data_IF_801021647186
#
_entry.id   IF_801021647186
#
_cell.length_a   1.000
_cell.length_b   1.000
_cell.length_c   1.000
_cell.angle_alpha   90.00
_cell.angle_beta   90.00
_cell.angle_gamma   90.00
#
_symmetry.space_group_name_H-M   'P 1'
#
loop_
_entity.id
_entity.type
_entity.pdbx_description
1 polymer ?
#
# COMPACT_ATOMS: atom_id res chain seq x y z
N UNK A 1 4.77 -13.86 -33.04
CA UNK A 1 3.58 -14.57 -32.30
C UNK A 1 4.41 -15.07 -30.56
N UNK A 2 5.60 -15.27 -30.94
CA UNK A 2 6.06 -15.98 -29.35
C UNK A 2 7.21 -14.65 -28.60
N UNK A 3 7.03 -13.81 -29.51
CA UNK A 3 8.25 -12.65 -28.62
C UNK A 3 7.40 -11.41 -27.57
N UNK A 4 5.70 -11.35 -28.16
CA UNK A 4 4.50 -10.89 -27.00
C UNK A 4 4.77 -11.72 -26.01
N UNK A 5 4.76 -12.46 -26.13
CA UNK A 5 4.28 -13.38 -24.29
C UNK A 5 5.29 -13.42 -23.21
N UNK A 6 6.97 -13.40 -23.97
CA UNK A 6 8.25 -13.65 -23.52
C UNK A 6 8.63 -12.29 -23.05
N UNK A 7 8.42 -11.07 -23.92
CA UNK A 7 8.58 -9.81 -23.11
C UNK A 7 7.12 -9.46 -21.76
N UNK A 8 5.87 -9.81 -22.30
CA UNK A 8 4.79 -9.82 -21.06
C UNK A 8 5.57 -10.60 -19.63
N UNK A 9 6.16 -11.69 -19.60
CA UNK A 9 6.59 -12.17 -18.86
C UNK A 9 7.62 -11.67 -18.05
N UNK A 10 8.83 -11.16 -19.11
CA UNK A 10 10.06 -10.39 -18.32
C UNK A 10 9.31 -8.66 -17.55
N UNK A 11 8.19 -8.25 -17.60
CA UNK A 11 7.81 -6.97 -17.67
C UNK A 11 7.05 -7.50 -16.17
N UNK A 12 6.17 -9.04 -15.82
CA UNK A 12 5.34 -9.17 -14.86
C UNK A 12 6.63 -9.50 -13.75
N UNK A 13 7.70 -10.29 -14.36
CA UNK A 13 8.69 -11.04 -13.53
C UNK A 13 9.67 -9.53 -13.13
N UNK A 14 9.70 -8.36 -13.61
CA UNK A 14 10.44 -7.24 -13.17
C UNK A 14 9.60 -6.53 -12.03
N UNK A 15 7.98 -6.32 -12.24
CA UNK A 15 7.19 -6.16 -11.49
C UNK A 15 7.26 -6.33 -10.17
N UNK A 16 7.72 -8.08 -10.02
CA UNK A 16 7.29 -8.66 -8.59
C UNK A 16 8.63 -8.27 -7.72
N UNK A 17 9.45 -8.25 -8.69
CA UNK A 17 11.13 -8.32 -7.77
C UNK A 17 11.30 -6.71 -7.80
N UNK A 18 10.84 -5.36 -8.10
CA UNK A 18 10.50 -3.79 -7.97
C UNK A 18 9.64 -4.40 -6.21
N UNK A 19 8.63 -4.91 -6.50
CA UNK A 19 7.39 -4.61 -5.25
C UNK A 19 8.38 -5.60 -4.16
N UNK A 20 9.13 -6.89 -4.00
CA UNK A 20 9.85 -7.15 -2.83
C UNK A 20 10.75 -6.37 -2.32
N UNK A 21 11.44 -5.38 -3.30
CA UNK A 21 12.54 -4.53 -2.21
C UNK A 21 11.76 -3.19 -1.88
N UNK A 22 10.75 -2.82 -2.20
CA UNK A 22 10.03 -1.78 -1.98
C UNK A 22 9.51 -2.19 -0.73
N UNK A 23 8.93 -3.53 -0.28
CA UNK A 23 8.00 -4.46 0.76
C UNK A 23 8.95 -4.00 1.78
N UNK A 24 10.35 -4.60 1.84
CA UNK A 24 11.12 -5.18 2.59
C UNK A 24 11.50 -3.68 3.53
N UNK A 25 11.40 -2.57 2.63
CA UNK A 25 12.42 -1.31 3.26
C UNK A 25 11.22 -0.61 3.94
N UNK A 26 9.60 -1.33 3.43
CA UNK A 26 8.65 -0.49 4.20
C UNK A 26 8.22 -1.16 5.84
N UNK A 27 8.48 -2.84 6.25
CA UNK A 27 8.84 -4.05 7.14
C UNK A 27 10.04 -3.18 8.14
N UNK A 28 10.96 -2.73 7.32
CA UNK A 28 12.02 -2.41 8.21
C UNK A 28 11.72 -1.24 8.96
N UNK A 29 11.61 -0.36 8.14
CA UNK A 29 11.13 1.12 8.49
C UNK A 29 9.87 1.04 9.89
N UNK A 30 8.74 -0.25 9.27
CA UNK A 30 8.15 -0.01 10.12
C UNK A 30 8.54 -0.72 11.65
N UNK A 31 9.31 -1.69 11.74
CA UNK A 31 9.56 -2.22 12.71
C UNK A 31 10.82 -1.97 13.91
N UNK A 32 11.48 -0.40 13.09
CA UNK A 32 12.18 0.28 13.82
C UNK A 32 11.27 1.65 14.92
N UNK A 33 9.97 1.72 14.04
CA UNK A 33 9.22 2.61 14.76
C UNK A 33 8.50 1.61 15.88
N UNK A 34 8.72 0.02 16.27
CA UNK A 34 8.09 -0.56 16.95
C UNK A 34 6.66 -1.18 16.82
N UNK A 35 6.11 -0.74 15.71
CA UNK A 35 4.64 -0.91 15.40
C UNK A 35 4.50 -2.38 14.85
N UNK A 36 5.69 -3.72 14.54
CA UNK A 36 5.92 -4.95 13.96
C UNK A 36 6.63 -5.23 14.57
N UNK A 37 6.56 -6.72 14.93
CA UNK A 37 7.60 -7.48 15.56
C UNK A 37 9.05 -7.17 15.33
N UNK A 38 10.12 -7.19 16.36
CA UNK A 38 11.03 -6.92 16.05
C UNK A 38 12.36 -8.05 15.14
N UNK A 39 11.25 -9.14 14.75
CA UNK A 39 12.01 -10.51 14.38
C UNK A 39 11.94 -9.89 12.77
N UNK A 40 10.56 -8.94 12.32
CA UNK A 40 10.86 -8.42 11.09
C UNK A 40 12.07 -7.48 10.96
N UNK A 41 12.78 -6.84 11.38
CA UNK A 41 13.82 -5.88 11.71
C UNK A 41 15.28 -6.53 11.48
N UNK A 42 15.57 -7.85 11.34
CA UNK A 42 16.45 -8.78 11.48
C UNK A 42 17.03 -8.98 10.23
N UNK A 43 18.15 -8.30 9.61
CA UNK A 43 18.57 -8.17 8.56
C UNK A 43 19.65 -9.28 8.71
N UNK A 44 20.05 -10.41 7.84
CA UNK A 44 21.17 -11.06 7.74
C UNK A 44 22.35 -10.74 7.59
N UNK A 45 23.18 -10.69 8.47
CA UNK A 45 24.63 -10.45 8.81
C UNK A 45 25.48 -10.52 7.32
N UNK A 46 25.35 -11.85 6.73
CA UNK A 46 26.40 -12.54 5.78
C UNK A 46 25.90 -11.43 4.13
N UNK A 47 24.86 -11.50 4.20
CA UNK A 47 24.25 -10.86 2.96
C UNK A 47 23.57 -9.32 2.85
N UNK A 48 23.40 -9.34 3.99
CA UNK A 48 22.66 -7.85 4.38
C UNK A 48 21.08 -7.56 3.79
N UNK A 49 20.53 -9.00 3.42
CA UNK A 49 19.28 -8.91 3.04
C UNK A 49 18.34 -8.84 4.25
N UNK A 50 16.76 -8.46 4.20
CA UNK A 50 16.19 -8.92 5.62
C UNK A 50 15.59 -10.17 5.41
N UNK A 51 15.85 -11.24 5.27
CA UNK A 51 15.38 -12.52 4.72
C UNK A 51 14.12 -12.66 5.32
N UNK A 52 13.80 -12.53 7.05
CA UNK A 52 12.30 -12.82 7.79
C UNK A 52 11.57 -11.58 6.95
N UNK A 53 11.50 -10.69 6.47
CA UNK A 53 10.43 -9.41 5.40
C UNK A 53 10.10 -10.42 4.41
N UNK A 54 10.91 -10.61 3.83
CA UNK A 54 11.02 -11.41 2.31
C UNK A 54 10.26 -12.37 2.35
N UNK A 55 10.67 -13.33 3.75
CA UNK A 55 9.64 -14.52 3.74
C UNK A 55 8.02 -14.83 4.01
N UNK A 56 8.07 -13.76 4.84
CA UNK A 56 6.81 -13.45 5.36
C UNK A 56 5.85 -12.52 4.14
N UNK A 57 6.42 -12.04 2.99
CA UNK A 57 5.59 -11.33 2.57
C UNK A 57 5.23 -11.87 1.24
N UNK A 58 6.67 -13.37 1.25
CA UNK A 58 6.26 -14.62 0.38
C UNK A 58 5.34 -14.99 0.83
N UNK A 59 4.82 -15.40 2.45
CA UNK A 59 4.13 -16.11 3.02
C UNK A 59 2.40 -15.84 2.26
N UNK A 60 2.59 -14.20 2.76
CA UNK A 60 1.03 -13.96 2.13
C UNK A 60 0.98 -14.02 0.91
N UNK A 61 1.85 -13.53 0.32
CA UNK A 61 1.76 -13.27 -1.37
C UNK A 61 1.08 -15.20 -1.70
N UNK A 62 1.15 -16.05 -1.17
CA UNK A 62 1.15 -17.61 -1.53
C UNK A 62 -0.37 -17.73 -1.27
N UNK A 63 -0.60 -17.30 0.08
CA UNK A 63 -2.14 -17.08 0.72
C UNK A 63 -3.00 -16.48 -0.39
N UNK A 64 -2.94 -15.16 -0.28
CA UNK A 64 -3.19 -14.62 -1.37
C UNK A 64 -4.18 -14.98 -2.58
N UNK A 65 -2.96 -15.87 -3.06
CA UNK A 65 -2.98 -16.54 -4.62
C UNK A 65 -3.20 -17.94 -4.74
N UNK A 66 -4.10 -18.32 -3.32
CA UNK A 66 -5.32 -19.26 -2.94
C UNK A 66 -6.69 -18.65 -3.50
N UNK A 67 -6.78 -17.11 -3.83
CA UNK A 67 -7.82 -16.96 -4.38
C UNK A 67 -8.46 -17.04 -5.31
N UNK A 68 -9.58 -17.35 -6.20
CA UNK A 68 -9.72 -17.27 -7.78
C UNK A 68 -9.95 -16.50 -8.52
N UNK A 69 -10.21 -15.51 -7.77
CA UNK A 69 -10.71 -14.27 -8.22
C UNK A 69 -9.94 -13.12 -8.33
N UNK A 70 -9.11 -12.89 -9.49
CA UNK A 70 -7.84 -11.79 -9.74
C UNK A 70 -8.94 -10.63 -9.64
N UNK A 71 -9.93 -9.86 -10.16
CA UNK A 71 -10.74 -8.79 -10.32
C UNK A 71 -11.00 -8.47 -8.94
N UNK A 72 -11.46 -9.39 -7.64
CA UNK A 72 -11.71 -9.49 -7.01
C UNK A 72 -10.52 -8.36 -6.24
N UNK A 73 -9.75 -9.15 -5.84
CA UNK A 73 -8.26 -8.93 -5.71
C UNK A 73 -7.74 -7.36 -6.17
N UNK A 74 -8.19 -7.40 -7.18
CA UNK A 74 -7.82 -5.67 -8.03
C UNK A 74 -8.49 -4.56 -7.27
N UNK A 75 -9.60 -4.70 -6.88
CA UNK A 75 -10.39 -3.90 -6.33
C UNK A 75 -10.14 -3.97 -5.21
N UNK A 76 -10.22 -4.93 -4.15
CA UNK A 76 -9.44 -4.91 -3.00
C UNK A 76 -8.27 -4.22 -2.32
N UNK A 77 -7.47 -4.28 -2.81
CA UNK A 77 -5.96 -3.70 -3.36
C UNK A 77 -6.33 -2.73 -3.61
N UNK A 78 -7.03 -1.99 -4.61
CA UNK A 78 -7.22 -0.68 -5.44
C UNK A 78 -8.01 0.17 -3.77
N UNK A 79 -9.49 -0.30 -3.90
CA UNK A 79 -9.78 0.39 -2.16
C UNK A 79 -9.15 0.75 -0.94
N UNK A 80 -8.19 -0.08 -0.71
CA UNK A 80 -7.35 -0.11 0.58
C UNK A 80 -5.89 0.95 -0.09
N UNK A 81 -5.88 0.98 -1.04
CA UNK A 81 -4.58 1.75 -1.48
C UNK A 81 -5.26 3.54 -1.57
N UNK A 82 -6.22 3.63 -2.36
CA UNK A 82 -7.28 4.98 -2.28
C UNK A 82 -7.91 5.46 -1.46
N UNK A 83 -7.81 4.82 -0.27
CA UNK A 83 -8.24 5.02 0.98
C UNK A 83 -7.09 5.13 1.84
N UNK A 84 -6.41 4.72 2.04
CA UNK A 84 -4.92 4.97 2.55
C UNK A 84 -4.36 6.11 1.83
N UNK A 85 -4.18 6.54 0.70
CA UNK A 85 -4.02 7.84 0.11
C UNK A 85 -4.71 8.89 0.03
N UNK A 86 -5.84 8.89 0.29
CA UNK A 86 -6.74 9.79 0.62
C UNK A 86 -7.27 10.24 2.34
N UNK A 87 -6.62 9.12 2.70
CA UNK A 87 -6.35 9.69 4.10
C UNK A 87 -4.79 10.66 4.37
N UNK A 88 -4.06 9.79 3.61
CA UNK A 88 -2.77 10.75 3.66
C UNK A 88 -2.71 11.84 3.56
N UNK A 89 -3.78 12.48 2.08
CA UNK A 89 -4.26 13.28 1.54
C UNK A 89 -4.55 14.51 2.17
N UNK A 90 -5.81 13.89 3.17
CA UNK A 90 -6.82 14.70 4.32
C UNK A 90 -5.72 15.16 5.43
N UNK A 91 -4.76 14.23 5.43
CA UNK A 91 -3.38 15.08 6.95
C UNK A 91 -2.71 16.18 6.13
N UNK A 92 -2.77 16.52 4.78
CA UNK A 92 -2.06 17.26 4.42
C UNK A 92 -2.64 18.91 4.94
N UNK A 93 -3.97 18.88 4.52
CA UNK A 93 -4.72 20.80 4.95
C UNK A 93 -4.36 20.62 6.61
N UNK A 94 -4.91 19.17 6.96
CA UNK A 94 -4.81 19.08 8.83
C UNK A 94 -3.58 19.76 9.28
N UNK A 95 -2.26 19.11 8.79
CA UNK A 95 -1.09 19.21 9.28
C UNK A 95 -0.29 21.04 9.09
N UNK A 96 -1.21 20.96 7.95
CA UNK A 96 -1.19 23.12 7.58
C UNK A 96 -1.86 23.59 8.86
N UNK A 97 -2.76 23.15 8.99
CA UNK A 97 -3.81 23.63 10.52
C UNK A 97 -3.30 23.52 11.71
N UNK A 98 -2.38 22.46 12.11
CA UNK A 98 -2.48 22.04 13.12
C UNK A 98 -0.70 22.74 14.07
N UNK A 99 -0.15 22.70 12.61
CA UNK A 99 1.76 22.87 12.56
C UNK A 99 2.38 23.82 11.36
N UNK A 100 1.44 25.22 11.86
CA UNK A 100 1.81 26.53 10.58
C UNK A 100 3.54 26.72 10.55
N UNK A 101 4.17 26.60 11.45
CA UNK A 101 5.48 26.69 11.82
C UNK A 101 6.72 26.30 11.26
N UNK A 102 6.09 25.03 10.83
CA UNK A 102 7.63 23.85 10.07
C UNK A 102 7.92 24.65 8.62
N UNK A 103 9.20 24.20 8.82
CA UNK A 103 10.17 24.96 7.52
C UNK A 103 9.46 24.34 6.31
N UNK A 104 8.50 24.77 5.42
CA UNK A 104 8.40 23.68 3.92
C UNK A 104 9.22 24.70 3.27
N UNK A 105 10.09 23.66 2.46
CA UNK A 105 10.51 24.23 1.40
C UNK A 105 9.89 24.30 0.19
N UNK A 106 8.79 23.26 -0.38
CA UNK A 106 8.21 23.51 -1.45
C UNK A 106 6.55 23.72 -0.34
N UNK A 107 5.86 24.95 -1.08
CA UNK A 107 4.61 24.99 -1.16
C UNK A 107 3.64 24.61 -2.25
N UNK A 108 2.46 23.94 -1.86
CA UNK A 108 1.61 24.05 -3.05
C UNK A 108 0.23 24.41 -2.47
N UNK A 109 -0.73 25.24 -3.56
CA UNK A 109 -1.69 25.87 -3.23
C UNK A 109 -3.01 24.74 -2.77
N UNK A 110 -3.58 25.00 -1.80
CA UNK A 110 -4.50 24.21 -1.06
C UNK A 110 -5.35 23.62 -1.84
N UNK A 111 -5.61 24.65 -2.99
CA UNK A 111 -6.73 23.94 -4.04
C UNK A 111 -6.21 22.21 -4.25
N UNK A 112 -5.11 22.39 -4.73
CA UNK A 112 -5.14 20.74 -5.11
C UNK A 112 -5.18 20.00 -4.33
N UNK A 113 -5.01 20.17 -3.37
CA UNK A 113 -4.79 18.63 -2.04
C UNK A 113 -6.99 18.92 -2.02
N UNK A 114 -7.95 19.51 -1.76
CA UNK A 114 -8.52 19.09 -1.82
C UNK A 114 -9.77 19.46 -2.99
N UNK A 115 -9.21 19.27 -3.99
CA UNK A 115 -10.16 18.78 -5.83
C UNK A 115 -9.41 17.49 -5.49
N UNK A 116 -8.39 16.68 -4.89
CA UNK A 116 -7.71 15.34 -5.03
C UNK A 116 -8.84 14.71 -3.95
N UNK A 117 -8.93 15.36 -2.63
CA UNK A 117 -9.75 14.72 -1.95
C UNK A 117 -11.34 14.91 -2.41
N UNK A 118 -12.09 15.79 -2.66
CA UNK A 118 -12.67 15.36 -3.53
C UNK A 118 -12.75 13.93 -4.17
N UNK A 119 -11.84 13.64 -5.64
CA UNK A 119 -11.71 12.93 -6.07
C UNK A 119 -11.69 11.56 -5.27
N UNK A 120 -10.80 11.55 -4.84
CA UNK A 120 -10.42 10.20 -3.76
C UNK A 120 -12.04 9.67 -3.16
N UNK A 121 -12.69 10.73 -2.59
CA UNK A 121 -13.84 10.67 -1.91
C UNK A 121 -15.24 9.66 -3.05
N UNK A 122 -15.05 10.30 -4.31
CA UNK A 122 -15.84 9.54 -5.46
C UNK A 122 -15.58 8.25 -5.67
N UNK A 123 -14.19 8.55 -5.89
CA UNK A 123 -13.28 6.87 -6.32
C UNK A 123 -13.15 5.48 -4.92
N UNK A 124 -13.69 6.24 -4.17
CA UNK A 124 -14.29 5.20 -2.64
C UNK A 124 -15.43 4.81 -2.56
N UNK A 125 -15.89 6.28 -2.90
CA UNK A 125 -17.81 5.85 -2.75
C UNK A 125 -18.05 4.50 -4.00
N UNK A 126 -17.55 4.78 -5.23
CA UNK A 126 -18.17 4.15 -6.16
C UNK A 126 -17.74 2.26 -6.18
N UNK A 127 -16.42 1.99 -5.62
CA UNK A 127 -16.41 0.71 -5.06
C UNK A 127 -17.49 0.28 -4.28
N UNK A 128 -17.88 0.58 -3.29
CA UNK A 128 -18.83 0.62 -1.83
C UNK A 128 -20.14 0.45 -2.97
N UNK A 129 -20.36 1.01 -3.78
CA UNK A 129 -21.31 0.49 -4.24
C UNK A 129 -21.40 -0.72 -4.94
N UNK A 130 -20.69 -0.76 -6.09
CA UNK A 130 -20.21 -1.92 -7.10
C UNK A 130 -20.30 -2.90 -6.39
N UNK A 131 -19.19 -3.14 -5.10
CA UNK A 131 -19.09 -4.54 -4.81
C UNK A 131 -18.87 -4.12 -3.29
N UNK A 132 -20.17 -3.90 -2.52
CA UNK A 132 -20.00 -4.05 -1.49
C UNK A 132 -19.20 -4.77 -0.01
N UNK A 133 -19.55 -6.62 -0.60
CA UNK A 133 -18.78 -7.40 -0.31
C UNK A 133 -17.14 -7.48 0.03
N UNK A 134 -16.22 -7.32 -1.40
CA UNK A 134 -15.22 -6.68 -1.17
C UNK A 134 -14.76 -5.37 -0.31
N UNK A 135 -15.50 -4.67 -0.47
CA UNK A 135 -15.15 -3.25 0.30
C UNK A 135 -15.13 -3.06 2.03
N UNK A 136 -16.19 -4.34 1.83
CA UNK A 136 -16.03 -4.64 2.99
C UNK A 136 -15.28 -5.49 4.14
N UNK A 137 -15.15 -6.20 3.87
CA UNK A 137 -13.70 -7.05 4.04
C UNK A 137 -12.41 -6.14 4.10
N UNK A 138 -12.11 -5.08 3.04
CA UNK A 138 -11.05 -4.12 3.10
C UNK A 138 -11.47 -3.19 4.38
N UNK A 139 -12.31 -2.93 4.69
CA UNK A 139 -12.77 -1.96 5.50
C UNK A 139 -12.56 -2.16 6.85
N UNK A 140 -13.20 -3.92 7.03
CA UNK A 140 -12.45 -4.95 8.20
C UNK A 140 -11.39 -4.86 8.20
N UNK A 141 -10.42 -5.27 7.54
CA UNK A 141 -9.10 -5.52 7.65
C UNK A 141 -8.28 -3.99 8.48
N UNK A 142 -8.85 -3.07 7.96
CA UNK A 142 -8.16 -1.55 8.14
C UNK A 142 -8.83 -1.34 9.71
N UNK A 143 -9.98 -2.00 9.96
CA UNK A 143 -10.75 -2.07 11.14
C UNK A 143 -9.41 -2.15 12.20
N UNK A 144 -9.53 -3.69 11.87
CA UNK A 144 -8.75 -4.92 12.77
C UNK A 144 -7.17 -4.25 12.70
N UNK A 145 -6.91 -3.15 12.34
CA UNK A 145 -5.45 -2.77 12.57
C UNK A 145 -5.38 -1.53 13.58
N UNK A 146 -6.76 -1.08 14.25
CA UNK A 146 -6.93 0.13 15.04
C UNK A 146 -6.38 -0.94 16.21
N UNK A 147 -5.57 -0.11 17.14
CA UNK A 147 -5.46 -1.08 18.23
C UNK A 147 -6.62 -0.54 19.58
#
# INVERSE_FOLDING_TARGET
>A
AWVVPIFVALSTFGGVNGILFTSSRLFYAGAEQGQMPEILNMIQIDHLTPTPAVMFVAFLSLIYLCSKDIYALINYVGFATWLAIGIAVVCLPYLRWKQPDLPRPIKVNLFFPIIYILATIFITIVPMIAEPVETGFGALIIATGVP
#
